data_IF_295239126253
#
_entry.id   IF_295239126253
#
_cell.length_a   1.000
_cell.length_b   1.000
_cell.length_c   1.000
_cell.angle_alpha   90.00
_cell.angle_beta   90.00
_cell.angle_gamma   90.00
#
_symmetry.space_group_name_H-M   'P 1'
#
loop_
_entity.id
_entity.type
_entity.pdbx_description
1 polymer ?
#
# COMPACT_ATOMS: atom_id res chain seq x y z
N UNK A 1 1.20 -17.99 -3.26
CA UNK A 1 1.10 -16.39 -2.30
C UNK A 1 0.09 -16.33 -2.40
N UNK A 2 0.15 -15.98 -0.83
CA UNK A 2 -1.51 -15.66 -0.19
C UNK A 2 -1.98 -14.13 -0.64
N UNK A 3 -2.61 -13.89 -1.56
CA UNK A 3 -2.97 -12.17 -1.51
C UNK A 3 -4.33 -12.46 -0.71
N UNK A 4 -5.06 -13.47 -0.51
CA UNK A 4 -5.68 -12.89 0.11
C UNK A 4 -5.81 -12.60 1.58
N UNK A 5 -4.37 -12.87 2.02
CA UNK A 5 -4.16 -12.30 3.56
C UNK A 5 -3.94 -10.84 3.50
N UNK A 6 -4.45 -10.06 2.53
CA UNK A 6 -4.29 -8.59 1.76
C UNK A 6 -4.87 -7.74 2.96
N UNK A 7 -4.40 -6.75 3.76
CA UNK A 7 -5.66 -6.31 4.53
C UNK A 7 -6.43 -5.88 4.32
N UNK A 8 -6.49 -5.23 2.73
CA UNK A 8 -7.18 -4.74 1.85
C UNK A 8 -8.02 -5.67 1.07
N UNK A 9 -7.96 -6.94 0.76
CA UNK A 9 -8.54 -7.76 0.26
C UNK A 9 -9.43 -8.47 0.78
N UNK A 10 -9.64 -8.35 2.35
CA UNK A 10 -9.89 -9.46 2.80
C UNK A 10 -11.60 -9.34 2.96
N UNK A 11 -12.09 -10.39 2.35
CA UNK A 11 -13.62 -10.42 2.03
C UNK A 11 -14.29 -9.82 0.57
N UNK A 12 -13.56 -9.09 -0.30
CA UNK A 12 -13.48 -9.27 -1.85
C UNK A 12 -13.83 -10.71 -1.92
N UNK A 13 -14.79 -10.53 -3.02
CA UNK A 13 -14.44 -11.87 -4.46
C UNK A 13 -13.42 -12.64 -5.41
N UNK A 14 -13.38 -14.04 -5.30
CA UNK A 14 -12.39 -14.32 -6.14
C UNK A 14 -12.12 -13.67 -7.15
N UNK A 15 -13.02 -13.17 -7.89
CA UNK A 15 -13.24 -12.75 -9.25
C UNK A 15 -12.33 -11.16 -9.35
N UNK A 16 -12.78 -10.17 -7.85
CA UNK A 16 -12.49 -9.23 -7.81
C UNK A 16 -10.93 -9.29 -6.81
N UNK A 17 -10.52 -10.09 -6.91
CA UNK A 17 -8.70 -10.92 -6.00
C UNK A 17 -8.19 -10.65 -7.48
N UNK A 18 -8.65 -11.73 -8.32
CA UNK A 18 -8.18 -11.63 -9.93
C UNK A 18 -7.50 -10.67 -10.95
N UNK A 19 -8.75 -9.82 -10.74
CA UNK A 19 -8.37 -8.76 -11.59
C UNK A 19 -7.81 -7.72 -10.60
N UNK A 20 -7.61 -7.28 -9.35
CA UNK A 20 -6.39 -6.95 -8.51
C UNK A 20 -4.96 -7.22 -9.65
N UNK A 21 -5.07 -8.94 -9.04
CA UNK A 21 -3.51 -9.51 -9.61
C UNK A 21 -3.52 -9.31 -10.92
N UNK A 22 -4.36 -9.36 -11.81
CA UNK A 22 -3.95 -8.93 -13.09
C UNK A 22 -3.60 -7.42 -13.43
N UNK A 23 -3.72 -6.40 -13.06
CA UNK A 23 -3.06 -4.79 -12.82
C UNK A 23 -2.40 -4.82 -12.00
N UNK A 24 -1.62 -5.68 -11.37
CA UNK A 24 -0.34 -5.82 -10.63
C UNK A 24 0.57 -6.79 -10.99
N UNK A 25 2.07 -6.53 -10.63
CA UNK A 25 3.11 -7.74 -10.95
C UNK A 25 3.87 -7.29 -9.74
N UNK A 26 4.72 -8.75 -9.56
CA UNK A 26 5.44 -8.81 -8.83
C UNK A 26 6.97 -8.71 -8.86
N UNK A 27 7.59 -7.50 -7.86
CA UNK A 27 8.55 -7.15 -7.95
C UNK A 27 9.40 -7.39 -7.39
N UNK A 28 10.93 -7.26 -7.00
CA UNK A 28 11.78 -7.56 -6.02
C UNK A 28 13.07 -6.21 -5.64
N UNK A 29 13.52 -6.46 -5.00
CA UNK A 29 14.38 -4.73 -4.21
C UNK A 29 15.00 -5.31 -3.39
N UNK A 30 16.23 -4.70 -3.47
CA UNK A 30 17.64 -5.04 -2.50
C UNK A 30 17.48 -4.14 -1.52
N UNK A 31 18.06 -4.29 0.07
CA UNK A 31 18.30 -2.91 0.94
C UNK A 31 19.03 -2.07 0.39
N UNK A 32 18.26 -0.92 0.80
CA UNK A 32 18.58 0.45 0.10
C UNK A 32 17.86 0.83 -1.11
N UNK A 33 17.28 0.12 -1.57
CA UNK A 33 16.09 0.96 -2.45
C UNK A 33 15.29 1.76 -2.29
N UNK A 34 14.65 2.67 -3.05
CA UNK A 34 13.84 3.89 -2.65
C UNK A 34 12.83 3.59 -3.66
N UNK A 35 11.63 2.89 -3.35
CA UNK A 35 10.26 2.95 -4.01
C UNK A 35 10.03 3.76 -4.41
N UNK A 36 9.99 4.47 -4.40
CA UNK A 36 8.99 6.28 -4.32
C UNK A 36 9.36 7.67 -3.11
N UNK A 37 9.64 8.58 -3.77
CA UNK A 37 10.15 9.59 -2.17
C UNK A 37 8.64 10.55 -2.21
N UNK A 38 8.74 11.14 -1.47
CA UNK A 38 7.61 12.23 -0.98
C UNK A 38 7.56 13.37 -2.02
N UNK A 39 6.38 13.78 -2.63
CA UNK A 39 6.55 14.43 -3.59
C UNK A 39 6.34 13.93 -4.77
N UNK A 40 7.19 12.75 -5.07
CA UNK A 40 6.92 12.17 -6.33
C UNK A 40 5.28 11.67 -6.71
N UNK A 41 4.96 11.57 -7.92
CA UNK A 41 3.95 10.94 -8.65
C UNK A 41 3.46 9.87 -7.90
N UNK A 42 2.31 10.04 -7.41
CA UNK A 42 1.76 8.79 -7.20
C UNK A 42 1.11 8.20 -8.19
N UNK A 43 1.61 6.70 -8.94
CA UNK A 43 0.89 6.09 -9.56
C UNK A 43 0.73 4.53 -9.27
N UNK A 44 1.53 3.78 -8.10
CA UNK A 44 1.31 2.64 -7.69
C UNK A 44 1.16 2.68 -6.51
N UNK A 45 0.90 1.61 -5.89
CA UNK A 45 -0.32 1.11 -4.72
C UNK A 45 0.72 -0.09 -4.46
N UNK A 46 1.03 -0.57 -3.40
CA UNK A 46 1.94 -1.78 -2.89
C UNK A 46 1.70 -2.96 -1.91
N UNK A 47 1.52 -3.68 -2.11
CA UNK A 47 1.24 -4.76 -1.15
C UNK A 47 2.74 -5.33 -0.59
N UNK A 48 3.07 -5.81 0.30
CA UNK A 48 4.09 -6.61 0.96
C UNK A 48 3.66 -7.79 0.90
N UNK A 49 4.39 -8.75 0.46
CA UNK A 49 4.84 -9.83 0.31
C UNK A 49 5.47 -10.48 1.41
N UNK A 50 6.91 -9.88 1.27
CA UNK A 50 7.79 -10.09 1.86
C UNK A 50 9.23 -9.39 2.04
N UNK A 51 9.82 -8.95 3.54
CA UNK A 51 11.05 -7.90 3.93
C UNK A 51 10.21 -7.15 4.75
N UNK A 52 10.74 -5.82 4.25
CA UNK A 52 10.37 -4.82 5.48
C UNK A 52 10.59 -3.31 4.44
N UNK A 53 9.47 -2.85 4.45
CA UNK A 53 9.54 -1.03 4.17
C UNK A 53 9.48 0.18 5.19
N UNK A 54 10.24 0.96 4.80
CA UNK A 54 10.29 1.96 6.07
C UNK A 54 9.31 3.43 5.71
N UNK A 55 8.57 3.59 6.16
CA UNK A 55 8.04 5.11 5.36
C UNK A 55 8.57 6.53 6.19
N UNK A 56 8.59 7.21 5.54
CA UNK A 56 9.20 8.66 5.73
C UNK A 56 8.72 9.93 5.60
N UNK A 57 9.06 10.77 6.75
CA UNK A 57 8.69 12.06 5.84
C UNK A 57 9.75 12.87 6.32
N UNK A 58 9.64 14.21 5.90
CA UNK A 58 10.45 15.45 5.59
C UNK A 58 12.04 15.03 5.59
N UNK A 59 13.08 15.77 5.10
CA UNK A 59 14.15 15.42 4.54
C UNK A 59 14.74 14.79 5.78
N UNK A 60 15.07 14.72 6.66
CA UNK A 60 15.73 14.46 8.43
C UNK A 60 14.96 12.75 8.34
N UNK A 61 14.35 12.66 6.97
CA UNK A 61 13.82 11.01 7.44
C UNK A 61 13.15 10.46 8.70
N UNK A 62 12.39 11.08 9.32
CA UNK A 62 11.47 10.59 10.06
C UNK A 62 10.96 9.86 9.86
N UNK A 63 10.69 8.70 10.76
CA UNK A 63 10.06 7.19 10.11
C UNK A 63 8.37 7.41 11.13
N UNK A 64 7.39 7.28 10.07
CA UNK A 64 6.10 7.61 10.53
C UNK A 64 5.28 5.91 10.19
N UNK A 65 6.10 5.19 9.83
CA UNK A 65 5.67 3.59 9.92
C UNK A 65 6.66 3.28 8.80
N UNK A 66 6.64 1.38 9.76
CA UNK A 66 7.52 0.50 9.00
C UNK A 66 6.90 -0.65 9.29
N UNK A 67 6.61 -0.82 7.78
CA UNK A 67 5.83 -1.72 7.22
C UNK A 67 6.92 -3.35 6.89
N UNK A 68 6.09 -4.37 7.67
CA UNK A 68 7.02 -5.48 8.04
C UNK A 68 5.72 -6.79 8.25
N UNK A 69 4.63 -6.65 7.87
CA UNK A 69 3.67 -7.56 8.49
C UNK A 69 3.49 -8.10 6.56
N UNK A 70 3.76 -9.16 5.73
CA UNK A 70 2.99 -9.63 4.61
C UNK A 70 1.57 -9.58 4.76
N UNK A 71 0.88 -8.72 3.38
CA UNK A 71 -0.38 -8.69 3.14
C UNK A 71 -0.29 -6.67 3.79
N UNK A 72 0.50 -6.32 4.31
CA UNK A 72 0.15 -4.65 4.63
C UNK A 72 0.32 -3.91 3.43
N UNK A 73 -0.50 -3.00 3.08
CA UNK A 73 -0.75 -1.97 2.26
C UNK A 73 0.24 -0.68 2.42
N UNK A 74 0.86 0.00 1.06
CA UNK A 74 1.06 1.31 1.15
C UNK A 74 1.51 2.48 0.09
N UNK A 75 1.68 3.39 -0.01
CA UNK A 75 1.63 3.69 -1.37
C UNK A 75 0.36 4.10 -1.71
N UNK A 76 -0.72 4.50 -0.81
CA UNK A 76 -2.24 4.28 -1.51
C UNK A 76 -2.56 6.16 -1.73
N UNK A 77 -1.55 6.91 -1.56
CA UNK A 77 -2.12 8.04 -2.34
C UNK A 77 -2.60 8.11 -3.45
N UNK A 78 -2.36 7.38 -4.64
CA UNK A 78 -3.17 7.66 -5.44
C UNK A 78 -4.79 7.15 -5.68
N UNK A 79 -4.70 6.45 -4.62
CA UNK A 79 -6.27 5.49 -4.62
C UNK A 79 -6.94 6.92 -3.99
N UNK A 80 -6.54 7.60 -3.28
CA UNK A 80 -7.62 8.81 -2.27
C UNK A 80 -7.53 10.52 -3.44
N UNK A 81 -6.83 9.77 -4.45
CA UNK A 81 -7.27 11.46 -5.06
C UNK A 81 -6.06 12.56 -5.03
N UNK A 82 -4.79 11.81 -4.15
CA UNK A 82 -3.85 12.44 -4.41
C UNK A 82 -2.72 12.09 -5.29
N UNK A 83 -2.27 13.43 -5.36
CA UNK A 83 -1.37 13.35 -6.90
C UNK A 83 0.46 12.84 -6.31
N UNK A 84 0.57 13.26 -5.43
CA UNK A 84 1.82 12.68 -5.24
C UNK A 84 2.21 12.08 -3.85
N UNK A 85 3.37 11.44 -3.33
CA UNK A 85 2.95 10.81 -2.72
C UNK A 85 3.36 11.71 -1.22
N UNK A 86 2.53 10.94 -0.13
CA UNK A 86 2.76 11.42 1.22
C UNK A 86 4.00 11.56 1.91
N UNK A 87 4.78 10.21 1.56
CA UNK A 87 6.00 9.60 2.18
C UNK A 87 6.97 9.47 1.28
N UNK A 88 8.37 8.91 1.98
CA UNK A 88 8.78 8.73 0.94
C UNK A 88 9.08 6.74 1.99
N UNK A 89 9.22 5.79 0.69
CA UNK A 89 9.73 4.35 0.76
C UNK A 89 10.81 3.62 0.27
N UNK A 90 11.74 3.18 1.23
CA UNK A 90 12.96 2.79 1.36
C UNK A 90 12.98 1.10 2.17
N UNK A 91 13.69 0.39 1.39
CA UNK A 91 13.40 -0.97 1.43
C UNK A 91 14.76 -1.43 2.52
N UNK A 92 14.19 -1.37 3.83
CA UNK A 92 15.77 -1.71 4.63
C UNK A 92 16.31 -3.08 5.31
N UNK A 93 15.54 -4.05 3.69
CA UNK A 93 15.95 -5.61 4.00
C UNK A 93 15.32 -5.99 2.38
N UNK A 94 16.08 -7.09 1.92
CA UNK A 94 15.58 -7.56 0.95
C UNK A 94 14.50 -7.52 0.25
N UNK A 95 13.44 -7.37 0.04
CA UNK A 95 11.88 -6.78 -0.42
C UNK A 95 11.11 -7.89 -1.39
N UNK A 96 9.88 -8.28 -1.05
CA UNK A 96 9.09 -8.75 -2.89
C UNK A 96 8.01 -7.79 -2.52
N UNK A 97 7.26 -7.44 -3.22
CA UNK A 97 6.07 -6.66 -3.07
C UNK A 97 5.29 -7.14 -4.48
N UNK A 98 4.03 -6.72 -3.97
CA UNK A 98 2.73 -6.56 -5.15
C UNK A 98 2.90 -4.83 -5.35
N UNK A 99 3.35 -4.61 -6.82
CA UNK A 99 2.96 -3.25 -7.32
C UNK A 99 2.01 -3.24 -8.23
N UNK A 100 0.90 -2.33 -8.15
CA UNK A 100 -0.61 -1.86 -8.53
C UNK A 100 -0.67 -1.11 -9.29
N UNK A 101 -1.29 -0.87 -10.21
CA UNK A 101 -1.18 0.28 -11.11
C UNK A 101 -2.39 0.84 -10.56
N UNK A 102 -2.44 2.04 -10.12
CA UNK A 102 -3.79 2.63 -8.65
C UNK A 102 -4.47 3.07 -9.82
N UNK A 103 -4.33 3.76 -11.46
CA UNK A 103 -5.39 3.80 -12.07
C UNK A 103 -6.41 3.16 -12.88
N UNK A 104 -5.58 1.48 -13.23
CA UNK A 104 -6.16 0.47 -13.76
C UNK A 104 -6.94 -0.22 -12.28
N UNK A 105 -6.51 -0.09 -11.11
CA UNK A 105 -7.33 -0.64 -10.12
C UNK A 105 -8.07 0.28 -9.91
N UNK A 106 -8.84 1.60 -9.74
CA UNK A 106 -9.16 2.46 -10.32
C UNK A 106 -10.32 2.05 -10.80
N UNK A 107 -10.62 1.86 -12.31
CA UNK A 107 -11.65 1.27 -13.16
C UNK A 107 -11.87 0.10 -12.72
N UNK A 108 -10.99 -0.91 -11.99
CA UNK A 108 -11.87 -1.79 -11.46
C UNK A 108 -12.85 -2.30 -10.43
N UNK A 109 -12.69 -1.20 -9.59
CA UNK A 109 -13.41 -0.76 -8.44
C UNK A 109 -14.38 -0.02 -9.08
N UNK A 110 -14.34 1.02 -9.93
CA UNK A 110 -15.76 1.55 -10.25
C UNK A 110 -16.44 0.62 -11.26
N UNK A 111 -16.09 -0.77 -11.79
CA UNK A 111 -16.92 -1.36 -12.56
C UNK A 111 -17.62 -2.51 -11.13
N UNK A 112 -17.11 -2.56 -10.15
CA UNK A 112 -17.31 -3.81 -9.59
C UNK A 112 -17.50 -2.74 -7.81
N UNK A 113 -18.34 -2.14 -7.40
CA UNK A 113 -18.29 -0.98 -6.42
C UNK A 113 -18.88 -2.02 -5.04
N UNK A 114 -19.16 -3.27 -5.19
CA UNK A 114 -19.85 -3.33 -3.96
C UNK A 114 -18.11 -4.00 -3.42
N UNK A 115 -17.24 -4.92 -4.19
CA UNK A 115 -16.32 -5.20 -3.65
C UNK A 115 -14.99 -3.82 -3.62
N UNK A 116 -15.36 -2.87 -4.38
CA UNK A 116 -14.73 -1.83 -3.98
C UNK A 116 -15.24 -1.06 -2.86
N UNK A 117 -16.26 -1.36 -2.28
CA UNK A 117 -16.92 -0.69 -0.69
C UNK A 117 -15.75 -1.45 0.39
N UNK A 118 -15.73 -2.76 0.09
CA UNK A 118 -14.99 -3.70 0.64
C UNK A 118 -13.93 -3.28 1.05
N UNK A 119 -12.62 -3.27 0.08
CA UNK A 119 -11.71 -2.71 -0.13
C UNK A 119 -10.84 -1.16 0.59
N UNK A 120 -12.32 -0.10 0.33
CA UNK A 120 -11.89 0.98 0.69
C UNK A 120 -12.38 0.83 2.64
N UNK A 121 -13.13 0.31 2.85
CA UNK A 121 -13.54 -0.17 4.47
C UNK A 121 -12.29 -0.58 4.97
N UNK A 122 -11.65 -1.84 4.41
CA UNK A 122 -10.28 -1.97 4.63
C UNK A 122 -9.49 -1.27 5.19
N UNK A 123 -8.84 -0.33 3.98
CA UNK A 123 -8.25 0.67 3.70
C UNK A 123 -8.49 1.93 4.68
N UNK A 124 -9.80 2.38 4.87
CA UNK A 124 -10.11 2.92 5.44
C UNK A 124 -9.92 2.86 7.21
N UNK A 125 -9.72 1.55 7.73
CA UNK A 125 -9.42 0.94 8.87
C UNK A 125 -8.27 1.07 8.94
N UNK A 126 -7.58 0.35 7.99
CA UNK A 126 -5.82 0.23 8.27
C UNK A 126 -5.40 2.07 8.99
N UNK A 127 -5.53 3.01 7.96
CA UNK A 127 -5.45 4.50 8.17
C UNK A 127 -5.92 4.83 9.24
N UNK A 128 -6.93 4.58 10.05
CA UNK A 128 -7.54 4.97 11.26
C UNK A 128 -6.43 4.41 12.10
N UNK A 129 -6.04 2.85 12.53
CA UNK A 129 -4.92 2.57 13.25
C UNK A 129 -3.95 3.14 13.27
N UNK A 130 -3.49 3.13 11.82
CA UNK A 130 -2.05 4.03 12.06
C UNK A 130 -2.01 5.33 12.92
N UNK A 131 -3.16 6.05 12.59
CA UNK A 131 -3.45 7.17 12.91
C UNK A 131 -3.64 7.56 14.62
N UNK A 132 -4.46 6.12 14.96
CA UNK A 132 -4.38 6.13 16.40
C UNK A 132 -3.11 5.77 17.51
N UNK A 133 -2.14 4.77 16.46
CA UNK A 133 -0.93 4.69 16.99
C UNK A 133 0.03 5.67 17.11
N UNK A 134 -0.03 6.78 15.99
CA UNK A 134 0.47 8.16 15.92
C UNK A 134 0.18 9.08 17.33
N UNK A 135 -1.33 8.68 17.56
CA UNK A 135 -1.54 9.87 18.95
C UNK A 135 -0.98 9.23 20.34
N UNK A 136 -0.78 7.62 20.56
CA UNK A 136 -0.24 7.34 21.18
C UNK A 136 1.22 7.76 21.24
N UNK A 137 1.89 7.60 20.52
CA UNK A 137 3.53 8.29 20.02
C UNK A 137 3.12 9.81 21.06
N UNK A 138 2.61 10.49 20.75
CA UNK A 138 2.74 11.98 20.89
C UNK A 138 2.27 12.32 22.24
N UNK A 139 1.26 11.13 23.17
CA UNK A 139 0.92 11.62 24.16
C UNK A 139 2.06 11.17 25.35
#
# INVERSE_FOLDING_TARGET
MHIKQSEILLGTSMDFVKKFMDNSEMVFHDKGDVLFRENDPAQFFYTLLNGRVKLSICEGGQMVHDTRQNGEAFGWSSLIERDVYSASAECIEPTELLKTDSRKLTKVIEEDPANGIILFKHLAATLGNRLLESYKTIS
#
